data_IF_533488192052
#
_entry.id   IF_533488192052
#
_cell.length_a   1.000
_cell.length_b   1.000
_cell.length_c   1.000
_cell.angle_alpha   90.00
_cell.angle_beta   90.00
_cell.angle_gamma   90.00
#
_symmetry.space_group_name_H-M   'P 1'
#
loop_
_entity.id
_entity.type
_entity.pdbx_description
1 polymer ?
#
# COMPACT_ATOMS: atom_id res chain seq x y z
N UNK A 1 -11.84 5.46 -5.83
CA UNK A 1 -11.02 6.84 -6.28
C UNK A 1 -11.49 7.40 -7.50
N UNK A 2 -11.67 8.59 -7.28
CA UNK A 2 -11.78 9.02 -8.83
C UNK A 2 -12.67 8.22 -10.40
N UNK A 3 -12.57 6.88 -10.26
CA UNK A 3 -12.97 6.16 -11.09
C UNK A 3 -11.60 5.42 -12.20
N UNK A 4 -10.06 6.18 -11.18
CA UNK A 4 -9.37 5.25 -11.90
C UNK A 4 -8.79 4.00 -11.30
N UNK A 5 -8.04 3.49 -11.88
CA UNK A 5 -7.74 2.05 -11.68
C UNK A 5 -6.33 2.57 -11.27
N UNK A 6 -6.10 1.07 -10.22
CA UNK A 6 -5.12 1.21 -9.18
C UNK A 6 -4.25 0.11 -8.87
N UNK A 7 -3.09 -0.01 -8.98
CA UNK A 7 -2.13 -1.05 -9.06
C UNK A 7 -0.82 -0.90 -8.21
N UNK A 8 -0.76 -2.13 -7.55
CA UNK A 8 0.89 -2.19 -6.37
C UNK A 8 1.59 -2.75 -7.54
N UNK A 9 2.71 -2.58 -7.81
CA UNK A 9 3.43 -2.78 -8.96
C UNK A 9 5.01 -3.13 -8.08
N UNK A 10 5.82 -4.04 -8.01
CA UNK A 10 7.05 -4.28 -7.70
C UNK A 10 7.91 -3.99 -8.81
N UNK A 11 8.90 -3.34 -8.30
CA UNK A 11 10.06 -2.25 -8.95
C UNK A 11 10.97 -3.19 -8.84
N UNK A 12 11.79 -4.07 -8.91
CA UNK A 12 13.57 -4.24 -8.44
C UNK A 12 13.39 -4.84 -6.83
N UNK A 13 13.64 -3.94 -6.09
CA UNK A 13 13.64 -4.33 -4.65
C UNK A 13 12.54 -3.52 -4.11
N UNK A 14 11.51 -2.37 -4.82
CA UNK A 14 10.74 -1.17 -4.41
C UNK A 14 9.28 -1.96 -4.79
N UNK A 15 8.42 -1.65 -3.94
CA UNK A 15 7.06 -1.59 -4.57
C UNK A 15 6.40 0.08 -4.82
N UNK A 16 5.57 0.59 -6.02
CA UNK A 16 5.18 1.27 -6.25
C UNK A 16 3.70 0.95 -6.69
N UNK A 17 2.70 2.85 -6.76
CA UNK A 17 1.31 2.20 -6.93
C UNK A 17 1.66 3.18 -8.05
N UNK A 18 1.16 2.50 -9.24
CA UNK A 18 0.63 2.93 -10.37
C UNK A 18 -0.63 3.20 -10.72
N UNK A 19 -1.46 4.05 -11.55
CA UNK A 19 -3.05 4.55 -11.98
C UNK A 19 -2.41 4.73 -13.12
N UNK A 20 -3.99 4.46 -13.95
CA UNK A 20 -4.21 4.48 -15.09
C UNK A 20 -5.11 5.78 -15.32
N UNK A 21 -4.71 6.88 -16.37
CA UNK A 21 -5.36 8.20 -16.09
C UNK A 21 -6.17 7.96 -17.50
N UNK A 22 -7.62 7.82 -17.23
CA UNK A 22 -8.23 7.94 -18.45
C UNK A 22 -8.08 8.95 -19.42
N UNK A 23 -8.29 9.81 -19.38
CA UNK A 23 -8.31 11.74 -19.98
C UNK A 23 -7.04 11.14 -20.84
N UNK A 24 -5.47 11.27 -19.99
CA UNK A 24 -4.21 11.42 -20.86
C UNK A 24 -3.45 10.06 -21.18
N UNK A 25 -4.76 8.91 -20.87
CA UNK A 25 -4.41 7.20 -21.78
C UNK A 25 -2.86 6.74 -21.32
N UNK A 26 -2.62 7.55 -20.28
CA UNK A 26 -1.71 6.77 -19.69
C UNK A 26 -1.12 6.39 -18.08
N UNK A 27 0.13 5.74 -17.83
CA UNK A 27 0.13 5.15 -16.43
C UNK A 27 1.25 6.08 -15.85
N UNK A 28 0.75 6.23 -14.41
CA UNK A 28 1.33 7.48 -13.62
C UNK A 28 1.43 6.82 -12.61
N UNK A 29 2.33 7.36 -11.48
CA UNK A 29 2.46 7.17 -10.09
C UNK A 29 2.21 7.59 -8.88
N UNK A 30 1.46 7.03 -7.92
CA UNK A 30 1.34 7.63 -6.96
C UNK A 30 2.52 7.29 -5.80
N UNK A 31 2.70 8.53 -4.97
CA UNK A 31 3.61 8.67 -3.86
C UNK A 31 3.08 7.21 -3.12
N UNK A 32 4.59 6.52 -2.34
CA UNK A 32 4.50 5.74 -1.43
C UNK A 32 4.89 6.61 -0.18
N UNK A 33 4.23 5.91 1.08
CA UNK A 33 4.03 6.37 1.97
C UNK A 33 5.90 6.54 2.56
N UNK A 34 5.85 7.19 2.99
CA UNK A 34 7.37 7.83 3.72
C UNK A 34 8.40 6.95 4.48
N UNK A 35 7.40 6.10 5.32
CA UNK A 35 8.23 5.09 6.42
C UNK A 35 8.73 3.79 5.64
N UNK A 36 8.24 4.02 4.33
CA UNK A 36 8.27 2.40 3.56
C UNK A 36 10.21 2.61 3.30
N UNK A 37 10.44 3.58 3.37
CA UNK A 37 12.10 4.43 2.82
C UNK A 37 12.70 3.15 4.26
N UNK A 38 12.25 3.83 5.10
CA UNK A 38 13.38 2.85 6.44
C UNK A 38 12.34 3.13 7.72
N UNK A 39 12.39 2.05 7.75
CA UNK A 39 11.96 1.30 9.28
C UNK A 39 12.75 2.06 10.23
N UNK A 40 12.49 2.70 11.81
CA UNK A 40 13.53 3.08 12.30
C UNK A 40 14.24 1.76 12.81
N UNK A 41 14.26 0.93 12.49
CA UNK A 41 15.41 -0.23 12.70
C UNK A 41 16.00 0.12 11.50
N UNK A 42 16.02 -0.19 10.80
CA UNK A 42 16.84 0.12 9.79
C UNK A 42 16.20 -1.35 8.55
N UNK A 43 14.75 -1.71 8.59
CA UNK A 43 14.65 -2.61 7.66
C UNK A 43 13.95 -2.03 6.90
N UNK A 44 13.30 -2.71 6.00
CA UNK A 44 12.26 -2.32 4.70
C UNK A 44 10.59 -2.68 5.09
N UNK A 45 10.13 -2.43 4.81
CA UNK A 45 8.82 -3.21 4.50
C UNK A 45 7.77 -3.15 3.60
N UNK A 46 7.18 -4.22 3.21
CA UNK A 46 6.76 -4.78 2.30
C UNK A 46 5.24 -4.31 1.98
N UNK A 47 4.45 -4.03 1.15
CA UNK A 47 2.78 -4.04 0.79
C UNK A 47 2.59 -5.34 0.02
N UNK A 48 1.66 -5.62 0.85
CA UNK A 48 0.94 -6.96 -0.12
C UNK A 48 -0.49 -6.83 -0.16
N UNK A 49 -0.72 -5.91 -0.16
CA UNK A 49 -2.12 -5.63 0.06
C UNK A 49 -2.40 -3.81 -0.59
N UNK A 50 -3.55 -3.43 -1.29
CA UNK A 50 -3.82 -2.31 -2.02
C UNK A 50 -5.52 -2.53 -1.78
N UNK A 51 -6.07 -1.16 -1.02
CA UNK A 51 -7.38 -1.19 -1.61
C UNK A 51 -8.31 -0.41 -1.29
N UNK A 52 -9.15 0.26 -1.58
CA UNK A 52 -10.00 1.45 -0.81
C UNK A 52 -10.98 1.62 0.73
N UNK A 53 -10.60 2.19 1.52
CA UNK A 53 -11.77 2.21 2.27
C UNK A 53 -11.99 3.70 2.59
N UNK A 54 -13.34 3.79 2.91
CA UNK A 54 -13.73 5.31 3.50
C UNK A 54 -14.24 6.01 2.33
N UNK A 55 -13.68 5.73 0.84
CA UNK A 55 -13.13 6.43 -0.48
C UNK A 55 -11.67 6.77 -0.07
N UNK A 56 -10.48 6.31 0.47
CA UNK A 56 -9.39 6.58 0.43
C UNK A 56 -8.55 5.33 -0.16
N UNK A 57 -7.63 5.57 -0.92
CA UNK A 57 -6.85 4.70 -1.29
C UNK A 57 -5.34 3.93 -0.10
N UNK A 58 -5.91 2.83 0.37
CA UNK A 58 -5.00 2.47 1.20
C UNK A 58 -4.10 1.07 1.53
N UNK A 59 -3.48 0.97 2.06
CA UNK A 59 -2.04 -0.44 1.75
C UNK A 59 -2.21 -1.17 3.16
N UNK A 60 -1.68 -2.24 2.78
CA UNK A 60 -1.33 -3.40 3.62
C UNK A 60 0.16 -3.61 3.87
N UNK A 61 1.02 -3.22 4.88
CA UNK A 61 2.69 -3.79 5.08
C UNK A 61 2.71 -4.43 6.00
N UNK A 62 4.40 -4.97 5.90
CA UNK A 62 4.19 -5.44 6.74
C UNK A 62 6.13 -5.87 6.75
N UNK A 63 7.07 -5.24 7.89
CA UNK A 63 7.99 -5.42 8.09
C UNK A 63 8.35 -6.77 7.86
N UNK A 64 9.68 -6.31 6.67
CA UNK A 64 10.80 -7.54 5.89
C UNK A 64 11.53 -8.54 7.08
N UNK A 65 11.44 -10.01 6.81
CA UNK A 65 11.94 -10.72 7.80
C UNK A 65 11.52 -10.83 8.92
N UNK A 66 10.14 -9.85 9.75
CA UNK A 66 9.39 -10.89 10.64
C UNK A 66 8.01 -10.94 10.20
N UNK A 67 7.92 -12.41 10.01
CA UNK A 67 6.85 -13.03 10.01
C UNK A 67 5.45 -12.74 11.25
N UNK A 68 6.03 -12.79 12.59
CA UNK A 68 5.42 -12.80 13.29
C UNK A 68 4.61 -10.83 13.63
N UNK A 69 5.14 -10.05 12.93
CA UNK A 69 4.84 -8.64 13.59
C UNK A 69 3.60 -8.07 12.24
N UNK A 70 2.71 -7.57 13.41
CA UNK A 70 1.26 -7.53 13.11
C UNK A 70 1.50 -6.42 11.94
N UNK A 71 0.26 -6.42 10.60
CA UNK A 71 0.60 -5.58 9.58
C UNK A 71 -0.09 -3.95 9.85
N UNK A 72 0.28 -3.52 9.22
CA UNK A 72 -0.04 -1.67 9.48
C UNK A 72 -1.00 -1.78 8.11
N UNK A 73 -2.10 -0.68 8.76
CA UNK A 73 -2.97 -0.19 7.30
C UNK A 73 -2.96 1.02 7.45
N UNK A 74 -2.32 1.74 6.09
CA UNK A 74 -2.15 3.30 6.06
C UNK A 74 -3.08 3.64 4.97
N UNK A 75 -3.70 4.94 5.24
CA UNK A 75 -4.77 5.35 4.28
C UNK A 75 -4.47 6.77 3.96
N UNK A 76 -3.91 6.92 2.46
CA UNK A 76 -3.48 8.50 1.75
C UNK A 76 -5.17 9.08 2.14
N UNK A 77 -5.10 9.85 3.40
CA UNK A 77 -6.33 11.06 3.52
C UNK A 77 -6.81 11.96 2.31
N UNK A 78 -5.37 12.00 1.85
CA UNK A 78 -5.69 13.20 0.18
C UNK A 78 -5.04 12.76 -0.95
N UNK A 79 -5.84 12.35 -1.57
CA UNK A 79 -5.22 11.85 -3.09
C UNK A 79 -3.89 12.24 -3.63
N UNK A 80 -3.12 12.01 -3.97
CA UNK A 80 -2.07 12.15 -4.61
C UNK A 80 -0.73 12.62 -3.74
N UNK A 81 -1.08 13.15 -2.23
CA UNK A 81 -0.03 14.06 -1.29
C UNK A 81 0.77 12.52 -0.67
N UNK A 82 1.83 12.89 -0.83
CA UNK A 82 2.92 11.42 -0.11
C UNK A 82 2.36 11.66 1.38
N UNK A 83 2.27 13.11 2.06
CA UNK A 83 2.05 13.42 3.33
C UNK A 83 1.10 13.26 4.35
N UNK A 84 -0.18 12.63 2.70
CA UNK A 84 -1.22 12.49 3.75
C UNK A 84 -1.50 11.05 4.06
N UNK A 85 -0.22 9.89 3.74
CA UNK A 85 -0.49 8.78 4.31
C UNK A 85 -0.07 8.78 5.87
N UNK A 86 -1.86 8.42 6.86
CA UNK A 86 -1.41 8.09 7.88
C UNK A 86 -2.12 6.80 8.39
N UNK A 87 -1.02 6.25 9.46
CA UNK A 87 -1.45 4.72 10.04
C UNK A 87 -3.47 4.79 10.42
N UNK A 88 -3.93 4.00 10.19
CA UNK A 88 -5.60 3.93 10.25
C UNK A 88 -5.44 2.97 11.31
N UNK A 89 -4.89 1.65 11.14
CA UNK A 89 -5.19 0.70 12.18
C UNK A 89 -3.96 -0.50 11.80
N UNK A 90 -3.86 -1.27 13.22
CA UNK A 90 -2.72 -2.61 12.58
C UNK A 90 -3.40 -3.70 13.16
N UNK A 91 -4.00 -4.46 12.34
CA UNK A 91 -5.22 -5.55 12.31
C UNK A 91 -4.55 -6.62 13.92
N UNK A 92 -5.48 -6.82 14.72
CA UNK A 92 -4.90 -8.14 14.95
C UNK A 92 -4.33 -9.37 14.65
N UNK A 93 -3.84 -10.19 14.72
CA UNK A 93 -3.02 -11.48 14.06
C UNK A 93 -3.29 -12.81 12.71
N UNK A 94 -5.21 -11.76 12.57
CA UNK A 94 -6.26 -13.16 12.25
C UNK A 94 -6.66 -12.76 10.86
N UNK A 95 -6.51 -11.72 9.66
CA UNK A 95 -7.23 -11.68 8.83
C UNK A 95 -6.45 -11.18 7.48
N UNK A 96 -5.49 -10.96 6.85
CA UNK A 96 -4.49 -11.15 6.15
C UNK A 96 -3.89 -11.70 5.37
N UNK A 97 -4.20 -13.46 4.95
CA UNK A 97 -4.29 -14.44 4.31
C UNK A 97 -5.27 -14.20 3.01
N UNK A 98 -4.79 -13.92 2.03
CA UNK A 98 -6.08 -14.03 0.52
C UNK A 98 -6.54 -15.74 0.91
N UNK A 99 -7.39 -16.13 0.86
CA UNK A 99 -7.72 -17.53 0.37
C UNK A 99 -7.24 -17.54 -0.71
N UNK A 100 -6.16 -18.47 -0.93
CA UNK A 100 -5.89 -18.86 -1.91
C UNK A 100 -7.06 -20.01 -2.23
N UNK A 101 -7.39 -18.85 -4.02
CA UNK A 101 -8.25 -19.93 -4.99
C UNK A 101 -6.88 -20.46 -5.62
N UNK A 102 -7.26 -22.31 -5.35
CA UNK A 102 -6.86 -23.24 -5.83
C UNK A 102 -8.23 -23.38 -7.23
N UNK A 103 -7.78 -23.13 -8.56
CA UNK A 103 -8.46 -23.42 -9.54
C UNK A 103 -8.10 -25.26 -9.93
#
# INVERSE_FOLDING_TARGET
MNGHLHWLVKRGQSQVIVYFDEEMNVFEELPMPEKQQECNDGKRTFCFGLAVLYGCLCISQVPVGTVDKVNDVLIMREYGVQRSWTKLFQPSRTICAPPYQTF
#
